data_IF_432752092891
#
_entry.id   IF_432752092891
#
_cell.length_a   1.000
_cell.length_b   1.000
_cell.length_c   1.000
_cell.angle_alpha   90.00
_cell.angle_beta   90.00
_cell.angle_gamma   90.00
#
_symmetry.space_group_name_H-M   'P 1'
#
loop_
_entity.id
_entity.type
_entity.pdbx_description
1 polymer ?
#
# COMPACT_ATOMS: atom_id res chain seq x y z
N UNK A 1 9.05 -4.27 1.65
CA UNK A 1 10.17 -4.59 3.16
C UNK A 1 8.92 -4.60 4.44
N UNK A 2 9.01 -6.02 4.88
CA UNK A 2 8.28 -5.87 6.20
C UNK A 2 8.91 -6.50 7.58
N UNK A 3 8.44 -5.72 8.67
CA UNK A 3 9.11 -5.65 9.99
C UNK A 3 8.25 -7.58 10.83
N UNK A 4 9.19 -8.87 10.74
CA UNK A 4 8.44 -9.81 11.74
C UNK A 4 8.36 -9.08 12.80
N UNK A 5 7.33 -9.78 13.64
CA UNK A 5 7.64 -8.92 14.97
C UNK A 5 7.99 -10.88 16.20
N UNK A 6 8.80 -10.91 17.25
CA UNK A 6 9.09 -12.10 17.80
C UNK A 6 8.07 -11.59 19.28
N UNK A 7 7.27 -12.42 19.11
CA UNK A 7 6.47 -12.48 20.90
C UNK A 7 6.11 -13.60 20.98
N UNK A 8 5.97 -13.96 22.38
CA UNK A 8 4.96 -15.23 22.60
C UNK A 8 3.57 -14.71 22.75
N UNK A 9 2.62 -15.61 21.61
CA UNK A 9 1.70 -15.37 21.16
C UNK A 9 0.51 -15.98 21.84
N UNK A 10 0.93 -17.37 22.79
CA UNK A 10 -0.04 -18.57 23.13
C UNK A 10 0.83 -18.29 24.66
N UNK A 11 1.43 -17.53 25.03
CA UNK A 11 1.97 -17.50 26.63
C UNK A 11 2.31 -18.50 27.00
N UNK A 12 2.85 -19.14 25.95
CA UNK A 12 3.16 -20.20 26.58
C UNK A 12 5.07 -20.33 27.20
N UNK A 13 5.63 -18.93 27.03
CA UNK A 13 7.12 -19.06 27.56
C UNK A 13 7.86 -18.91 26.53
N UNK A 14 8.02 -19.40 24.94
CA UNK A 14 8.94 -19.49 23.90
C UNK A 14 8.19 -18.16 22.77
N UNK A 15 8.74 -17.76 22.11
CA UNK A 15 9.01 -16.84 20.88
C UNK A 15 8.54 -17.05 19.49
N UNK A 16 7.18 -17.37 19.30
CA UNK A 16 6.67 -16.90 18.30
C UNK A 16 7.08 -15.69 17.19
N UNK A 17 6.58 -15.94 16.09
CA UNK A 17 6.90 -14.68 14.67
C UNK A 17 5.51 -14.48 14.34
N UNK A 18 4.88 -13.48 14.46
CA UNK A 18 3.90 -12.80 13.51
C UNK A 18 4.49 -11.37 12.33
N UNK A 19 4.29 -11.46 11.37
CA UNK A 19 4.81 -11.00 9.89
C UNK A 19 3.65 -10.84 9.55
N UNK A 20 3.38 -9.66 8.57
CA UNK A 20 2.49 -8.94 7.73
C UNK A 20 3.55 -8.77 6.39
N UNK A 21 2.34 -8.70 5.25
CA UNK A 21 2.92 -8.81 3.54
C UNK A 21 2.98 -7.40 3.21
N UNK A 22 3.58 -7.41 2.59
CA UNK A 22 3.62 -5.95 1.61
C UNK A 22 2.05 -6.09 0.56
N UNK A 23 2.19 -6.86 -0.12
CA UNK A 23 1.15 -7.31 -0.88
C UNK A 23 0.80 -8.64 -0.93
N UNK A 24 -0.12 -10.07 -0.91
CA UNK A 24 -0.23 -11.33 -1.87
C UNK A 24 0.50 -11.70 -3.04
N UNK A 25 0.50 -12.84 -2.99
CA UNK A 25 1.43 -13.57 -4.38
C UNK A 25 0.09 -13.84 -5.34
N UNK A 26 -1.54 -13.61 -5.08
CA UNK A 26 -2.51 -12.94 -6.13
C UNK A 26 -2.05 -11.43 -6.00
N UNK A 27 -1.39 -10.98 -7.09
CA UNK A 27 -1.63 -9.36 -7.27
C UNK A 27 -2.94 -8.67 -7.26
N UNK A 28 -3.96 -9.20 -7.41
CA UNK A 28 -5.16 -8.88 -7.16
C UNK A 28 -5.88 -8.36 -5.64
N UNK A 29 -5.10 -9.12 -4.64
CA UNK A 29 -5.55 -8.85 -3.10
C UNK A 29 -4.63 -8.39 -2.87
N UNK A 30 -4.30 -7.57 -1.81
CA UNK A 30 -4.03 -7.00 -0.62
C UNK A 30 -2.96 -7.69 0.31
N UNK A 31 -2.58 -6.76 1.24
CA UNK A 31 -1.38 -8.13 1.99
C UNK A 31 -2.58 -8.87 2.96
N UNK A 32 -1.62 -9.55 3.92
CA UNK A 32 -2.13 -10.23 5.03
C UNK A 32 -1.20 -10.04 6.04
N UNK A 33 -1.66 -10.60 7.22
CA UNK A 33 -0.95 -10.82 8.40
C UNK A 33 -0.67 -12.52 8.90
N UNK A 34 -0.15 -13.23 9.08
CA UNK A 34 0.33 -14.43 9.55
C UNK A 34 1.01 -14.51 11.19
N UNK A 35 0.60 -15.87 11.52
CA UNK A 35 1.62 -16.29 13.00
C UNK A 35 2.21 -17.31 12.02
N UNK A 36 3.27 -17.67 12.72
CA UNK A 36 3.90 -19.23 13.40
C UNK A 36 4.19 -19.69 14.39
N UNK A 37 3.60 -20.10 14.88
CA UNK A 37 4.22 -20.34 16.31
C UNK A 37 5.38 -21.47 16.35
N UNK A 38 6.06 -21.26 17.27
CA UNK A 38 6.97 -21.94 18.06
C UNK A 38 6.75 -23.52 18.85
N UNK A 39 6.61 -24.29 17.45
CA UNK A 39 6.35 -25.73 18.65
C UNK A 39 6.93 -26.50 18.97
N UNK A 40 8.01 -25.58 19.27
CA UNK A 40 9.47 -26.13 19.66
C UNK A 40 9.83 -25.44 21.27
N UNK A 41 11.10 -24.76 21.42
CA UNK A 41 11.22 -24.18 23.30
C UNK A 41 11.87 -23.13 23.17
N UNK A 42 11.81 -22.35 23.99
CA UNK A 42 12.77 -21.55 23.87
C UNK A 42 14.68 -22.28 24.13
N UNK A 43 15.63 -21.32 23.13
CA UNK A 43 16.51 -21.68 22.52
C UNK A 43 16.86 -22.76 21.77
N UNK A 44 15.25 -23.33 21.33
CA UNK A 44 15.36 -24.58 20.15
C UNK A 44 14.15 -24.96 19.40
N UNK A 45 14.53 -23.30 18.63
CA UNK A 45 12.53 -22.89 18.08
C UNK A 45 12.37 -23.66 17.01
N UNK A 46 10.89 -24.67 16.81
CA UNK A 46 10.61 -25.19 15.72
C UNK A 46 8.98 -24.79 14.95
N UNK A 47 9.23 -23.93 13.94
CA UNK A 47 8.29 -23.02 14.01
C UNK A 47 7.27 -23.91 13.16
N UNK A 48 6.22 -23.45 13.48
CA UNK A 48 5.15 -24.51 13.15
C UNK A 48 4.37 -24.23 11.93
N UNK A 49 3.12 -24.61 10.94
CA UNK A 49 2.54 -24.25 9.99
C UNK A 49 1.76 -22.76 10.33
N UNK A 50 2.13 -21.68 8.91
CA UNK A 50 1.58 -20.27 8.80
C UNK A 50 0.06 -20.95 9.17
N UNK A 51 -0.02 -19.83 9.99
CA UNK A 51 -1.69 -19.53 10.34
C UNK A 51 -1.87 -18.28 9.93
N UNK A 52 -3.00 -17.64 9.75
CA UNK A 52 -3.13 -16.31 8.64
C UNK A 52 -4.65 -15.69 10.02
N UNK A 53 -3.94 -14.48 10.26
CA UNK A 53 -4.40 -13.75 11.32
C UNK A 53 -5.73 -12.47 10.42
N UNK A 54 -4.67 -12.10 9.64
CA UNK A 54 -5.63 -11.48 8.45
C UNK A 54 -5.71 -11.82 7.47
N UNK A 55 -6.59 -12.11 6.63
CA UNK A 55 -6.29 -12.64 5.03
C UNK A 55 -6.11 -11.86 4.70
N UNK A 56 -5.56 -11.83 3.15
CA UNK A 56 -5.74 -10.77 1.99
C UNK A 56 -7.06 -10.39 1.70
N UNK A 57 -7.29 -9.66 1.26
CA UNK A 57 -8.22 -9.00 0.30
C UNK A 57 -8.40 -8.21 -0.72
N UNK A 58 -9.11 -8.01 -1.25
CA UNK A 58 -8.71 -6.58 -2.34
C UNK A 58 -8.90 -5.45 -1.53
N UNK A 59 -8.37 -4.78 -2.44
CA UNK A 59 -8.20 -2.85 -2.20
C UNK A 59 -9.19 -2.31 -2.19
N UNK A 60 -10.63 -2.82 -2.09
CA UNK A 60 -11.93 -1.84 -2.39
C UNK A 60 -13.11 -1.56 -1.35
N UNK A 61 -13.53 -0.74 -1.89
CA UNK A 61 -14.52 0.50 -0.92
C UNK A 61 -14.77 1.55 -1.22
N UNK A 62 -15.78 1.88 -0.43
CA UNK A 62 -16.20 3.11 -0.60
C UNK A 62 -15.35 4.36 0.34
N UNK A 63 -14.33 3.91 1.51
CA UNK A 63 -13.73 4.51 2.69
C UNK A 63 -12.31 3.17 2.63
N UNK A 64 -11.43 3.74 3.80
CA UNK A 64 -10.33 2.77 4.06
C UNK A 64 -11.04 2.11 5.01
N UNK A 65 -11.45 0.52 4.46
CA UNK A 65 -12.04 -0.50 5.16
C UNK A 65 -11.05 -1.27 6.15
N UNK A 66 -9.53 -1.78 5.83
CA UNK A 66 -8.33 -2.47 6.18
C UNK A 66 -7.05 -1.97 5.51
N UNK A 67 -6.17 -2.57 6.52
CA UNK A 67 -4.95 -2.37 6.03
C UNK A 67 -5.18 -3.20 4.16
N UNK A 68 -3.69 -2.65 3.08
CA UNK A 68 -3.96 -3.72 1.45
C UNK A 68 -2.73 -3.54 1.21
N UNK A 69 -1.82 -2.72 2.33
CA UNK A 69 -0.30 -2.65 1.46
C UNK A 69 0.87 -2.24 2.32
N UNK A 70 1.47 -2.81 2.44
CA UNK A 70 2.61 -3.09 3.65
C UNK A 70 1.74 -2.84 4.78
N UNK A 71 1.68 -4.42 5.24
CA UNK A 71 0.92 -4.64 6.59
C UNK A 71 1.85 -4.37 7.65
N UNK A 72 2.57 -3.71 8.95
CA UNK A 72 3.04 -3.46 9.78
C UNK A 72 2.57 -3.95 11.33
N UNK A 73 2.33 -5.71 11.88
CA UNK A 73 1.80 -5.67 13.05
C UNK A 73 2.49 -4.98 14.26
N UNK A 74 2.02 -5.12 15.27
CA UNK A 74 2.31 -4.83 16.68
C UNK A 74 1.56 -5.66 17.52
N UNK A 75 1.73 -6.81 17.72
CA UNK A 75 1.03 -7.23 19.06
C UNK A 75 0.80 -6.77 20.26
N UNK A 76 0.04 -6.69 20.91
CA UNK A 76 -0.11 -6.17 22.38
C UNK A 76 -1.54 -6.44 23.13
N UNK A 77 -1.28 -6.62 24.37
CA UNK A 77 -2.78 -7.07 25.27
C UNK A 77 -3.29 -5.69 25.32
N UNK A 78 -4.45 -5.24 24.28
CA UNK A 78 -4.71 -3.93 24.54
C UNK A 78 -5.99 -4.04 25.61
N UNK A 79 -6.74 -5.15 26.14
CA UNK A 79 -7.95 -4.89 26.66
C UNK A 79 -7.23 -5.41 28.14
N UNK A 80 -6.40 -6.16 28.43
CA UNK A 80 -5.70 -6.99 29.56
C UNK A 80 -6.25 -8.19 29.97
N UNK A 81 -7.04 -9.00 29.11
CA UNK A 81 -7.91 -10.09 29.39
C UNK A 81 -6.94 -11.61 28.73
N UNK A 82 -5.26 -11.00 28.69
CA UNK A 82 -4.21 -11.48 28.78
C UNK A 82 -4.03 -12.50 27.18
N UNK A 83 -4.78 -12.36 26.95
CA UNK A 83 -4.57 -12.84 24.63
C UNK A 83 -3.81 -11.51 23.96
N UNK A 84 -2.99 -11.65 23.03
CA UNK A 84 -2.56 -10.62 21.82
C UNK A 84 -3.33 -10.24 21.31
N UNK A 85 -3.76 -9.28 20.68
CA UNK A 85 -4.54 -8.45 19.94
C UNK A 85 -3.28 -8.31 19.14
N UNK A 86 -3.81 -7.12 17.48
CA UNK A 86 -2.85 -6.71 16.48
C UNK A 86 -3.27 -5.00 16.41
N UNK A 87 -2.60 -4.29 16.71
CA UNK A 87 -2.49 -2.92 15.87
C UNK A 87 -1.61 -3.08 14.66
N UNK A 88 -2.34 -2.37 13.78
CA UNK A 88 -1.56 -2.83 12.46
C UNK A 88 -1.73 -1.62 11.61
N UNK A 89 -0.49 -0.98 11.20
CA UNK A 89 0.31 -0.02 10.27
C UNK A 89 -0.08 -0.20 9.05
N UNK A 90 -0.76 0.10 8.15
CA UNK A 90 -0.74 0.14 6.34
C UNK A 90 -1.22 0.96 5.63
N UNK A 91 -1.28 0.58 4.63
CA UNK A 91 -2.06 1.50 3.12
C UNK A 91 -3.39 0.67 3.17
N UNK A 92 -4.46 1.57 3.13
CA UNK A 92 -5.30 1.26 2.14
C UNK A 92 -5.60 2.33 0.92
N UNK A 93 -6.10 1.33 -0.06
CA UNK A 93 -7.17 1.75 -1.03
C UNK A 93 -7.93 1.50 -1.35
N UNK A 94 -8.75 2.94 -1.66
CA UNK A 94 -10.26 3.21 -1.77
C UNK A 94 -10.57 4.42 -2.78
N UNK A 95 -11.72 3.74 -3.43
CA UNK A 95 -12.40 4.92 -4.39
C UNK A 95 -13.66 5.61 -3.70
N UNK A 96 -13.50 6.99 -3.61
CA UNK A 96 -14.92 7.31 -2.70
C UNK A 96 -16.20 7.36 -3.92
N UNK A 97 -17.72 7.76 -2.95
CA UNK A 97 -18.50 7.43 -3.70
C UNK A 97 -18.40 8.27 -5.04
N UNK A 98 -19.16 8.24 -5.97
CA UNK A 98 -19.51 9.37 -6.91
C UNK A 98 -20.55 9.94 -6.21
N UNK A 99 -20.72 11.01 -7.50
CA UNK A 99 -22.27 11.86 -7.28
C UNK A 99 -22.77 11.79 -8.77
N UNK A 100 -23.88 11.44 -8.97
CA UNK A 100 -24.84 12.17 -10.05
C UNK A 100 -24.11 13.25 -10.92
N UNK A 101 -23.75 13.45 -11.97
CA UNK A 101 -23.71 14.28 -12.98
C UNK A 101 -24.63 15.02 -13.36
N UNK A 102 -24.62 16.35 -13.53
CA UNK A 102 -25.59 16.91 -14.84
C UNK A 102 -24.70 16.74 -16.25
N UNK A 103 -25.90 17.10 -17.11
CA UNK A 103 -25.13 16.49 -18.75
C UNK A 103 -23.90 17.56 -18.89
N UNK A 104 -23.80 18.78 -18.50
CA UNK A 104 -22.67 19.55 -18.72
C UNK A 104 -21.52 18.88 -17.90
N UNK A 105 -21.81 18.33 -16.53
CA UNK A 105 -20.75 17.70 -16.08
C UNK A 105 -19.95 16.31 -16.74
N UNK A 106 -20.69 16.05 -17.39
CA UNK A 106 -20.57 14.85 -18.13
C UNK A 106 -19.53 15.25 -19.17
N UNK A 107 -20.12 16.15 -19.94
CA UNK A 107 -19.03 16.72 -20.63
C UNK A 107 -18.04 17.22 -20.60
N UNK A 108 -18.01 17.72 -19.47
CA UNK A 108 -17.28 18.88 -18.83
C UNK A 108 -15.96 17.63 -18.25
N UNK A 109 -16.59 16.32 -17.85
CA UNK A 109 -15.09 15.35 -17.22
C UNK A 109 -14.73 14.89 -18.73
N UNK A 110 -15.68 14.77 -19.88
CA UNK A 110 -15.02 13.78 -20.75
C UNK A 110 -13.88 15.01 -21.27
N UNK A 111 -14.25 16.06 -21.51
CA UNK A 111 -13.33 16.90 -22.47
C UNK A 111 -12.07 16.93 -21.16
N UNK A 112 -12.12 16.70 -20.08
CA UNK A 112 -10.93 16.81 -18.97
C UNK A 112 -10.07 15.50 -19.40
N UNK A 113 -10.68 14.65 -19.62
CA UNK A 113 -10.25 13.22 -19.71
C UNK A 113 -9.16 13.32 -20.82
N UNK A 114 -9.99 14.28 -22.13
CA UNK A 114 -9.63 13.98 -23.10
C UNK A 114 -7.72 14.64 -22.95
N UNK A 115 -8.19 15.88 -22.60
CA UNK A 115 -6.96 16.88 -22.06
C UNK A 115 -5.69 16.35 -21.28
N UNK A 116 -6.18 15.45 -20.39
CA UNK A 116 -5.32 15.00 -19.08
C UNK A 116 -4.48 13.64 -20.23
N UNK A 117 -5.05 12.84 -20.96
CA UNK A 117 -4.66 11.47 -22.19
C UNK A 117 -3.31 12.56 -22.87
N UNK A 118 -4.43 13.14 -23.94
CA UNK A 118 -3.11 14.40 -24.82
C UNK A 118 -1.86 15.03 -24.32
N UNK A 119 -2.00 15.65 -22.71
CA UNK A 119 -1.09 15.76 -22.13
C UNK A 119 -0.27 14.91 -21.61
N UNK A 120 -0.66 13.42 -21.03
CA UNK A 120 0.41 12.43 -20.73
C UNK A 120 0.72 12.05 -21.92
N UNK A 121 0.15 11.57 -23.12
CA UNK A 121 1.01 11.22 -23.94
C UNK A 121 1.96 12.27 -24.63
N UNK A 122 2.19 13.46 -24.69
CA UNK A 122 3.52 14.64 -24.76
C UNK A 122 4.37 14.54 -23.64
N UNK A 123 4.07 13.97 -22.31
CA UNK A 123 5.20 13.80 -21.18
C UNK A 123 5.34 12.95 -21.39
N UNK A 124 4.96 11.33 -22.03
CA UNK A 124 5.84 10.20 -22.58
C UNK A 124 6.62 10.29 -23.71
N UNK A 125 6.57 11.24 -24.90
CA UNK A 125 7.09 11.45 -26.02
C UNK A 125 8.51 12.12 -25.07
N UNK A 126 8.35 13.21 -24.44
CA UNK A 126 9.68 14.02 -23.61
C UNK A 126 10.40 12.90 -22.57
N UNK A 127 9.64 12.14 -22.10
CA UNK A 127 10.09 11.03 -20.99
C UNK A 127 11.30 10.13 -22.75
N UNK A 128 10.61 9.66 -23.10
CA UNK A 128 10.94 8.40 -23.97
C UNK A 128 12.39 9.37 -24.66
N UNK A 129 11.91 10.66 -25.36
CA UNK A 129 13.44 11.38 -25.44
C UNK A 129 14.47 11.60 -24.80
N UNK A 130 14.01 11.89 -23.42
CA UNK A 130 15.56 11.60 -22.23
C UNK A 130 15.90 9.96 -22.43
N UNK A 131 14.86 9.29 -22.62
CA UNK A 131 15.87 7.67 -22.14
C UNK A 131 16.79 8.17 -22.94
N UNK A 132 16.01 8.02 -25.01
CA UNK A 132 17.30 7.94 -26.02
C UNK A 132 17.64 8.67 -25.83
N UNK A 133 18.72 9.77 -25.34
CA UNK A 133 19.59 10.77 -24.99
C UNK A 133 20.74 10.14 -24.15
N UNK A 134 19.79 9.78 -23.09
CA UNK A 134 20.67 8.60 -21.69
C UNK A 134 21.48 7.84 -22.70
N UNK A 135 21.26 6.62 -23.22
CA UNK A 135 21.10 5.49 -23.50
C UNK A 135 22.36 5.99 -24.55
N UNK A 136 22.04 7.00 -25.64
CA UNK A 136 23.15 7.38 -26.90
C UNK A 136 24.27 8.10 -26.13
N UNK A 137 24.25 8.57 -25.38
CA UNK A 137 25.58 9.10 -24.44
C UNK A 137 26.19 7.78 -23.59
N UNK A 138 26.11 6.98 -23.80
CA UNK A 138 26.52 5.54 -23.15
C UNK A 138 26.69 5.18 -21.43
N UNK A 139 25.59 6.17 -20.49
CA UNK A 139 25.54 6.50 -19.51
C UNK A 139 24.94 5.12 -18.69
N UNK A 140 25.68 4.76 -17.80
CA UNK A 140 25.08 3.54 -17.10
C UNK A 140 23.97 4.23 -16.16
N UNK A 141 22.87 3.69 -16.16
CA UNK A 141 21.47 3.89 -15.22
C UNK A 141 21.95 4.11 -13.68
N UNK A 142 22.73 4.29 -13.44
CA UNK A 142 23.37 4.42 -11.98
C UNK A 142 24.50 5.47 -11.76
N UNK A 143 24.78 5.62 -10.52
CA UNK A 143 26.00 6.07 -9.89
C UNK A 143 25.70 7.72 -10.12
N UNK A 144 26.32 8.77 -9.61
CA UNK A 144 26.68 10.40 -9.88
C UNK A 144 26.68 10.88 -11.27
N UNK A 145 27.90 10.14 -11.89
CA UNK A 145 27.94 10.84 -13.04
C UNK A 145 26.65 10.42 -14.38
N UNK A 146 25.58 9.37 -14.02
CA UNK A 146 24.39 9.22 -14.54
C UNK A 146 23.17 10.44 -13.79
N UNK A 147 23.28 10.33 -12.60
CA UNK A 147 22.71 11.44 -12.22
C UNK A 147 22.89 13.28 -12.49
N UNK A 148 24.09 13.64 -12.81
CA UNK A 148 24.85 14.73 -13.83
C UNK A 148 24.04 14.81 -14.84
N UNK A 149 24.57 13.80 -15.92
CA UNK A 149 24.13 14.08 -17.45
C UNK A 149 22.19 13.91 -17.36
N UNK A 150 21.51 13.07 -16.79
CA UNK A 150 20.28 12.76 -16.70
C UNK A 150 19.74 14.21 -16.63
N UNK A 151 20.42 14.88 -15.03
CA UNK A 151 20.15 16.43 -15.02
C UNK A 151 20.36 17.21 -15.99
N UNK A 152 21.16 17.47 -16.77
CA UNK A 152 21.20 17.76 -17.90
C UNK A 152 20.66 18.32 -19.48
N UNK A 153 20.28 16.59 -19.12
CA UNK A 153 19.11 16.17 -20.42
C UNK A 153 17.92 16.63 -19.61
N UNK A 154 17.03 16.65 -18.09
CA UNK A 154 16.33 16.87 -17.88
C UNK A 154 16.09 18.28 -17.98
N UNK A 155 17.00 19.50 -17.71
CA UNK A 155 17.13 20.70 -17.88
C UNK A 155 16.73 21.48 -18.97
N UNK A 156 16.89 20.55 -20.30
CA UNK A 156 16.37 20.39 -21.41
C UNK A 156 14.73 20.76 -22.03
N UNK A 157 14.40 19.82 -21.30
CA UNK A 157 12.87 19.53 -21.57
C UNK A 157 12.17 20.09 -19.94
N UNK A 158 12.81 20.73 -19.12
CA UNK A 158 12.30 20.71 -17.54
C UNK A 158 11.10 22.53 -18.10
N UNK A 159 11.08 23.08 -19.12
CA UNK A 159 10.22 24.03 -18.83
C UNK A 159 8.96 23.40 -19.79
N UNK A 160 9.26 22.50 -20.51
CA UNK A 160 8.26 21.72 -20.88
C UNK A 160 7.32 20.92 -20.06
N UNK A 161 8.13 20.41 -19.18
CA UNK A 161 7.29 19.22 -18.48
C UNK A 161 6.89 20.16 -17.27
N UNK A 162 7.34 21.72 -16.80
CA UNK A 162 6.93 22.47 -16.13
C UNK A 162 5.45 22.78 -16.64
N UNK A 163 5.29 23.40 -17.47
CA UNK A 163 4.26 23.74 -18.42
C UNK A 163 3.12 22.72 -18.60
N UNK A 164 3.52 21.53 -19.04
CA UNK A 164 2.57 20.33 -18.85
C UNK A 164 2.00 19.77 -17.22
N UNK A 165 2.96 20.03 -15.99
CA UNK A 165 3.02 19.69 -15.07
C UNK A 165 1.39 20.75 -14.57
N UNK A 166 1.69 22.20 -14.81
CA UNK A 166 0.56 22.85 -14.42
C UNK A 166 -0.57 22.93 -15.10
N UNK A 167 -0.35 22.98 -16.30
CA UNK A 167 -1.80 22.48 -17.63
C UNK A 167 -2.86 21.41 -16.82
N UNK A 168 -1.92 20.65 -16.44
CA UNK A 168 -2.54 19.19 -16.44
C UNK A 168 -3.02 18.79 -14.77
N UNK A 169 -2.13 20.05 -13.95
CA UNK A 169 -2.63 19.62 -12.55
C UNK A 169 -3.95 20.29 -12.43
N UNK A 170 -4.85 21.34 -12.71
CA UNK A 170 -5.30 21.74 -12.62
C UNK A 170 -6.64 21.12 -13.43
N UNK A 171 -6.41 20.51 -14.64
CA UNK A 171 -7.65 19.74 -15.32
C UNK A 171 -7.74 18.22 -14.16
N UNK A 172 -6.93 17.63 -13.92
CA UNK A 172 -6.74 16.61 -13.04
C UNK A 172 -7.24 16.69 -11.84
N UNK A 173 -7.26 18.08 -11.15
CA UNK A 173 -8.17 18.24 -9.44
C UNK A 173 -9.41 18.49 -9.90
N UNK A 174 -9.92 18.85 -10.97
CA UNK A 174 -11.38 19.06 -11.63
C UNK A 174 -12.10 17.91 -12.02
N UNK A 175 -11.26 17.09 -12.35
CA UNK A 175 -11.90 15.53 -12.80
C UNK A 175 -11.87 15.00 -11.80
N UNK A 176 -10.73 15.11 -11.16
CA UNK A 176 -11.19 14.17 -9.40
C UNK A 176 -12.41 14.22 -8.91
N UNK A 177 -12.69 15.76 -9.01
CA UNK A 177 -14.05 16.41 -8.17
C UNK A 177 -15.23 15.90 -8.48
N UNK A 178 -15.38 15.53 -10.64
CA UNK A 178 -16.28 14.98 -10.57
C UNK A 178 -16.69 13.28 -10.86
N UNK A 179 -15.54 13.01 -11.21
CA UNK A 179 -15.27 11.26 -11.40
C UNK A 179 -13.78 10.76 -10.42
N UNK A 180 -14.48 10.55 -8.71
CA UNK A 180 -13.64 10.32 -7.94
C UNK A 180 -12.83 8.96 -8.71
N UNK A 181 -11.37 9.02 -8.32
CA UNK A 181 -10.43 8.00 -8.53
C UNK A 181 -10.20 7.57 -7.42
N UNK A 182 -9.48 6.45 -7.32
CA UNK A 182 -8.91 5.34 -6.29
C UNK A 182 -7.92 6.49 -5.25
N UNK A 183 -8.07 6.40 -4.11
CA UNK A 183 -6.88 6.89 -3.56
C UNK A 183 -6.06 5.83 -2.90
N UNK A 184 -5.11 6.73 -2.20
CA UNK A 184 -4.42 5.86 -1.03
C UNK A 184 -4.03 6.26 -0.12
N UNK A 185 -3.68 5.84 1.26
CA UNK A 185 -3.17 6.85 2.61
C UNK A 185 -2.80 5.66 3.57
N UNK A 186 -1.96 6.33 4.66
CA UNK A 186 -1.60 5.19 5.52
C UNK A 186 -2.78 5.46 6.58
N UNK A 187 -2.87 4.50 7.11
CA UNK A 187 -3.64 4.66 8.27
C UNK A 187 -3.28 3.41 9.70
N UNK A 188 -4.16 3.31 10.72
CA UNK A 188 -3.56 2.00 11.98
C UNK A 188 -4.98 1.31 11.95
N UNK A 189 -4.95 0.20 11.95
CA UNK A 189 -5.99 -0.51 12.53
C UNK A 189 -6.01 -0.99 13.52
N UNK A 190 -6.98 -1.48 14.81
CA UNK A 190 -7.23 -2.05 15.60
C UNK A 190 -7.79 -3.47 15.15
N UNK A 191 -7.22 -5.01 15.64
CA UNK A 191 -7.91 -6.25 15.41
C UNK A 191 -8.22 -6.43 17.01
N UNK A 192 -9.31 -6.57 17.79
CA UNK A 192 -9.24 -7.53 18.91
C UNK A 192 -8.92 -8.87 18.82
N UNK A 193 -8.54 -9.43 19.33
CA UNK A 193 -8.47 -11.23 19.72
C UNK A 193 -9.53 -11.61 20.15
N UNK A 194 -10.44 -12.09 20.35
CA UNK A 194 -11.77 -12.95 20.77
C UNK A 194 -11.34 -14.06 20.63
N UNK A 195 -10.57 -14.03 22.22
CA UNK A 195 -10.92 -15.40 23.03
C UNK A 195 -12.29 -16.16 23.02
N UNK A 196 -12.78 -17.40 22.64
CA UNK A 196 -14.17 -17.79 23.01
C UNK A 196 -14.20 -17.93 24.83
N UNK A 197 -15.56 -18.35 25.42
CA UNK A 197 -14.85 -18.15 26.56
C UNK A 197 -14.79 -19.72 27.19
N UNK A 198 -13.64 -19.11 28.13
CA UNK A 198 -12.76 -20.18 28.90
C UNK A 198 -13.67 -21.52 29.35
N UNK A 199 -13.65 -22.71 29.12
CA UNK A 199 -14.77 -23.46 29.75
C UNK A 199 -13.56 -23.15 31.45
N UNK A 200 -14.44 -22.96 32.08
CA UNK A 200 -14.29 -23.08 33.59
C UNK A 200 -14.27 -24.66 33.85
N UNK A 201 -13.08 -25.15 34.12
CA UNK A 201 -13.65 -26.74 34.16
C UNK A 201 -13.79 -26.25 35.32
N UNK A 202 -15.07 -27.04 36.09
CA UNK A 202 -15.25 -26.72 37.17
C UNK A 202 -14.88 -28.40 37.69
N UNK A 203 -14.26 -28.50 38.07
CA UNK A 203 -13.59 -29.54 38.80
C UNK A 203 -14.73 -29.40 39.86
N UNK A 204 -15.25 -30.52 39.86
CA UNK A 204 -16.07 -31.58 40.99
C UNK A 204 -15.02 -32.56 41.44
#
# INVERSE_FOLDING_TARGET
MTTPKLVDWDADGDIDIVAGTFKSEDETLGGGVYLSLNEGKSGAPVFGAIQTLIAPAPAEGTKPLRPDTGLYPDPVDFDGDGDLDLIVGGYSAWTPPGRELTAAEEIRAAELTKEIEAAEQKQQLIWDAIESETAVAGIQKEGEAYEEAADAIYAKYRKEIDYLWDQTSAAKKERKALIPVSERSSFVWFYERISGPQETSLNQ
#
